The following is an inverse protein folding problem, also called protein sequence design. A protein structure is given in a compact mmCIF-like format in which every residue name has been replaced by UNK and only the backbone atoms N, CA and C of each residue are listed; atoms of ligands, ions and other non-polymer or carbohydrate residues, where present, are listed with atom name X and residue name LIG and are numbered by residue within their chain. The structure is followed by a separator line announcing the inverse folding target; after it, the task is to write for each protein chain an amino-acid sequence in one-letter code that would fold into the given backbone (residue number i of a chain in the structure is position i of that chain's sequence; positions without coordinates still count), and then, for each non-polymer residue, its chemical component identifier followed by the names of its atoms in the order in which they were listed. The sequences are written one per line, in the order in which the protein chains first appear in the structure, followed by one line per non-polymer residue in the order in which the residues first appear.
data_IF_153405471823
#
_entry.id   IF_153405471823
#
_cell.length_a   1.000
_cell.length_b   1.000
_cell.length_c   1.000
_cell.angle_alpha   90.00
_cell.angle_beta   90.00
_cell.angle_gamma   90.00
#
_symmetry.space_group_name_H-M   'P 1'
#
loop_
_entity.id
_entity.type
_entity.pdbx_description
1 polymer ?
#
# COMPACT_ATOMS: atom_id res chain seq x y z
N UNK A 1 8.03 -13.90 -38.58
CA UNK A 1 9.00 -13.59 -36.92
C UNK A 1 9.63 -12.01 -36.42
N UNK A 2 9.04 -10.43 -37.33
CA UNK A 2 8.54 -9.24 -37.27
C UNK A 2 7.09 -8.97 -36.62
N UNK A 3 5.71 -9.66 -36.62
CA UNK A 3 5.04 -9.52 -36.66
C UNK A 3 5.23 -9.85 -34.99
N UNK A 4 5.17 -11.25 -34.30
CA UNK A 4 5.39 -12.01 -33.46
C UNK A 4 6.07 -11.05 -32.17
N UNK A 5 7.08 -10.61 -32.39
CA UNK A 5 7.96 -9.13 -32.15
C UNK A 5 6.88 -7.81 -31.30
N UNK A 6 6.26 -7.55 -32.37
CA UNK A 6 5.28 -6.45 -32.02
C UNK A 6 4.55 -6.94 -31.83
N UNK A 7 3.98 -7.81 -31.49
CA UNK A 7 2.71 -8.30 -30.93
C UNK A 7 3.30 -8.16 -29.06
N UNK A 8 3.90 -8.99 -29.02
CA UNK A 8 5.16 -9.19 -27.53
C UNK A 8 4.82 -7.67 -27.02
N UNK A 9 5.45 -6.99 -27.92
CA UNK A 9 5.85 -5.47 -26.71
C UNK A 9 4.51 -4.79 -26.59
N UNK A 10 3.71 -4.87 -27.52
CA UNK A 10 2.29 -4.69 -27.35
C UNK A 10 1.39 -5.21 -26.03
N UNK A 11 1.42 -6.64 -26.00
CA UNK A 11 0.45 -7.15 -24.56
C UNK A 11 1.75 -6.73 -23.38
N UNK A 12 3.12 -6.72 -23.53
CA UNK A 12 3.91 -6.02 -22.80
C UNK A 12 3.34 -4.95 -21.89
N UNK A 13 3.41 -3.71 -22.80
CA UNK A 13 3.24 -2.37 -22.94
C UNK A 13 1.58 -2.14 -21.81
N UNK A 14 1.04 -3.08 -22.30
CA UNK A 14 -0.71 -2.91 -21.42
C UNK A 14 -0.28 -3.64 -20.60
N UNK A 15 0.12 -4.79 -20.34
CA UNK A 15 -0.01 -5.37 -18.84
C UNK A 15 0.90 -4.32 -18.24
N UNK A 16 1.77 -3.67 -18.38
CA UNK A 16 2.30 -2.71 -17.34
C UNK A 16 1.08 -1.38 -17.04
N UNK A 17 0.84 -0.99 -17.80
CA UNK A 17 -0.74 0.15 -17.67
C UNK A 17 -1.44 -0.20 -16.40
N UNK A 18 -2.12 -1.15 -16.66
CA UNK A 18 -3.05 -2.05 -15.51
C UNK A 18 -2.15 -2.64 -14.23
N UNK A 19 -0.59 -2.83 -14.22
CA UNK A 19 -0.31 -3.54 -12.55
C UNK A 19 -0.05 -2.31 -11.96
N UNK A 20 -0.43 -1.20 -11.69
CA UNK A 20 -0.23 0.04 -11.12
C UNK A 20 -0.97 1.03 -10.37
N UNK A 21 -2.26 0.48 -10.87
CA UNK A 21 -3.64 1.56 -10.28
C UNK A 21 -4.79 0.05 -9.97
N UNK A 22 -4.84 0.87 -8.78
CA UNK A 22 -6.55 0.40 -7.99
C UNK A 22 -7.47 1.38 -8.03
N UNK A 23 -8.74 0.52 -8.28
CA UNK A 23 -10.14 0.91 -8.65
C UNK A 23 -10.57 0.31 -8.70
N UNK A 24 -12.55 0.61 -7.34
CA UNK A 24 -13.46 -0.17 -8.33
C UNK A 24 -14.30 0.18 -9.73
N UNK A 25 -14.69 -0.22 -10.79
CA UNK A 25 -15.33 0.00 -11.82
C UNK A 25 -14.58 1.28 -12.78
N UNK A 26 -13.64 0.94 -13.74
CA UNK A 26 -12.99 1.53 -14.92
C UNK A 26 -11.88 2.80 -14.09
N UNK A 27 -11.36 1.72 -13.04
CA UNK A 27 -10.23 2.24 -12.65
C UNK A 27 -10.15 3.75 -11.65
N UNK A 28 -11.34 3.52 -11.19
CA UNK A 28 -12.22 5.07 -10.23
C UNK A 28 -11.50 4.60 -8.53
N UNK A 29 -10.59 5.13 -8.05
CA UNK A 29 -10.54 4.97 -6.65
C UNK A 29 -11.89 5.29 -5.85
N UNK A 30 -12.30 4.66 -4.91
CA UNK A 30 -13.92 4.69 -4.47
C UNK A 30 -14.05 5.56 -3.71
N UNK A 31 -12.99 7.10 -3.67
CA UNK A 31 -12.82 8.53 -3.05
C UNK A 31 -12.67 8.48 -1.39
N UNK A 32 -12.87 9.19 -0.87
CA UNK A 32 -12.62 9.50 0.96
C UNK A 32 -13.68 8.68 1.80
N UNK A 33 -12.74 8.11 2.86
CA UNK A 33 -13.87 7.43 3.65
C UNK A 33 -13.78 5.83 3.61
N UNK A 34 -13.16 5.57 2.16
CA UNK A 34 -13.64 4.27 1.21
C UNK A 34 -12.73 3.20 0.92
N UNK A 35 -12.61 1.71 0.83
CA UNK A 35 -11.54 0.82 0.40
C UNK A 35 -11.83 0.59 -1.01
N UNK A 36 -11.41 0.27 -1.85
CA UNK A 36 -11.42 -0.58 -2.77
C UNK A 36 -11.05 -2.21 -2.44
N UNK A 37 -11.97 -2.75 -2.42
CA UNK A 37 -12.20 -4.10 -1.63
C UNK A 37 -12.26 -5.14 -3.00
N UNK A 38 -11.77 -5.74 -2.92
CA UNK A 38 -11.70 -6.98 -4.38
C UNK A 38 -11.16 -7.98 -3.69
N UNK A 39 -12.39 -8.83 -4.02
CA UNK A 39 -13.01 -10.72 -3.59
C UNK A 39 -12.82 -11.54 -4.82
N UNK A 40 -11.74 -12.42 -5.07
CA UNK A 40 -12.32 -13.54 -5.96
C UNK A 40 -13.01 -13.00 -7.31
N UNK A 41 -11.89 -12.09 -7.99
CA UNK A 41 -12.48 -10.73 -9.29
C UNK A 41 -13.43 -9.88 -9.10
N UNK A 42 -14.16 -10.23 -7.78
CA UNK A 42 -15.15 -8.55 -7.50
C UNK A 42 -14.59 -7.51 -6.75
N UNK A 43 -14.74 -5.98 -7.38
CA UNK A 43 -14.12 -5.11 -6.63
C UNK A 43 -15.31 -4.66 -6.35
N UNK A 44 -15.80 -3.94 -4.89
CA UNK A 44 -16.29 -3.43 -3.91
C UNK A 44 -15.76 -1.99 -3.57
N UNK A 45 -16.57 -0.84 -3.03
CA UNK A 45 -16.32 0.19 -2.56
C UNK A 45 -16.79 -0.14 -1.10
N UNK A 46 -16.04 -0.20 -0.03
CA UNK A 46 -16.78 -0.33 1.48
C UNK A 46 -16.31 0.62 2.06
N UNK A 47 -17.20 1.10 3.13
CA UNK A 47 -16.84 2.42 4.29
C UNK A 47 -15.40 1.81 4.62
N UNK A 48 -14.49 2.48 5.23
CA UNK A 48 -13.51 2.14 5.89
C UNK A 48 -13.73 1.35 7.35
N UNK A 49 -14.89 1.98 8.26
CA UNK A 49 -15.41 1.66 9.26
C UNK A 49 -15.85 0.32 9.37
N UNK A 50 -16.45 -0.28 8.12
CA UNK A 50 -16.69 -1.81 7.70
C UNK A 50 -15.82 -2.91 7.25
N UNK A 51 -14.68 -2.32 7.10
CA UNK A 51 -13.37 -3.36 5.96
C UNK A 51 -12.54 -3.50 7.85
N UNK A 52 -13.01 -4.86 8.31
CA UNK A 52 -12.32 -5.69 9.20
C UNK A 52 -11.44 -6.52 8.55
N UNK A 53 -11.42 -6.85 7.56
CA UNK A 53 -10.68 -8.15 6.80
C UNK A 53 -9.34 -7.86 6.60
N UNK A 54 -8.75 -6.46 6.86
CA UNK A 54 -7.44 -6.34 7.37
C UNK A 54 -7.29 -5.05 8.13
N UNK A 55 -6.05 -4.94 8.50
CA UNK A 55 -5.68 -4.15 9.90
C UNK A 55 -4.26 -3.49 9.74
N UNK A 56 -4.44 -1.93 10.03
CA UNK A 56 -2.93 -1.10 9.87
C UNK A 56 -2.84 -0.83 11.31
N UNK A 57 -1.91 -1.07 12.12
CA UNK A 57 -1.73 -0.50 13.17
C UNK A 57 -0.07 -0.16 13.20
N UNK A 58 0.44 1.53 13.98
CA UNK A 58 1.47 1.78 14.10
C UNK A 58 1.54 2.05 15.53
N UNK A 59 3.05 1.75 15.85
CA UNK A 59 4.22 2.27 16.85
C UNK A 59 5.02 2.98 16.69
N UNK A 60 5.51 3.73 17.42
CA UNK A 60 6.74 4.47 17.43
C UNK A 60 7.58 3.91 18.09
N UNK A 61 9.04 3.64 17.72
CA UNK A 61 10.06 2.73 18.03
C UNK A 61 11.09 3.75 19.27
N UNK A 62 11.21 4.68 18.25
CA UNK A 62 12.39 5.92 18.95
C UNK A 62 12.30 7.15 18.45
N UNK A 63 12.63 8.21 19.13
CA UNK A 63 12.74 9.53 18.26
C UNK A 63 13.77 10.13 18.72
N UNK A 64 14.51 11.01 18.06
CA UNK A 64 16.16 11.59 18.29
C UNK A 64 15.41 13.04 17.56
N UNK A 65 16.68 13.81 17.89
CA UNK A 65 17.00 14.85 16.91
C UNK A 65 18.83 15.19 16.31
N UNK A 66 18.64 15.16 15.14
CA UNK A 66 19.78 15.50 14.66
C UNK A 66 20.15 16.22 13.68
N UNK A 67 21.03 17.70 13.95
CA UNK A 67 21.18 18.44 13.10
C UNK A 67 19.93 20.04 13.41
N UNK A 68 19.31 19.89 14.28
CA UNK A 68 18.33 20.65 14.29
C UNK A 68 17.12 20.22 13.65
N UNK A 69 16.98 18.92 13.53
CA UNK A 69 15.54 18.16 12.83
C UNK A 69 15.03 16.89 13.77
N UNK A 70 14.52 16.82 14.11
CA UNK A 70 13.16 15.87 14.95
C UNK A 70 13.00 14.41 14.21
N UNK A 71 13.85 13.58 14.36
CA UNK A 71 13.19 12.03 13.87
C UNK A 71 12.30 11.26 14.48
N UNK A 72 11.98 10.79 13.84
CA UNK A 72 10.79 8.96 14.76
C UNK A 72 10.74 8.09 13.75
N UNK A 73 11.15 6.99 14.55
CA UNK A 73 11.33 5.68 13.63
C UNK A 73 9.78 5.31 14.51
N UNK A 74 8.74 4.73 13.00
CA UNK A 74 7.79 4.00 13.42
C UNK A 74 7.98 2.03 12.81
N UNK A 75 6.90 1.32 13.82
CA UNK A 75 6.92 0.14 12.81
C UNK A 75 5.49 0.41 12.42
N UNK A 76 5.10 -0.74 11.56
CA UNK A 76 3.68 -0.63 11.20
C UNK A 76 4.07 -1.99 10.88
N UNK A 77 2.28 -2.61 11.21
CA UNK A 77 1.67 -3.96 11.08
C UNK A 77 0.46 -3.97 10.40
N UNK A 78 0.53 -4.38 8.72
CA UNK A 78 -0.82 -5.11 8.37
C UNK A 78 -1.03 -6.26 8.64
N UNK A 79 -2.12 -6.58 9.24
CA UNK A 79 -2.77 -7.68 10.31
C UNK A 79 -3.69 -8.58 8.59
N UNK A 80 -3.81 -9.54 7.71
CA UNK A 80 -4.59 -9.93 7.19
C UNK A 80 -5.41 -10.96 8.40
N UNK A 81 -6.59 -10.40 8.52
CA UNK A 81 -7.93 -11.11 9.28
C UNK A 81 -8.53 -12.19 8.71
N UNK A 82 -8.57 -12.27 7.42
CA UNK A 82 -9.38 -13.34 6.57
C UNK A 82 -8.73 -14.99 6.87
N UNK A 83 -10.00 -15.71 7.25
CA UNK A 83 -9.31 -16.92 7.87
C UNK A 83 -9.07 -17.63 6.76
N UNK A 84 -9.41 -17.49 5.08
CA UNK A 84 -9.16 -18.40 4.34
C UNK A 84 -8.58 -18.06 2.53
N UNK A 85 -8.21 -16.64 2.63
CA UNK A 85 -7.44 -15.61 1.53
C UNK A 85 -6.33 -15.13 1.66
N UNK A 86 -5.89 -15.42 0.90
CA UNK A 86 -4.78 -14.48 1.08
C UNK A 86 -4.40 -12.56 0.55
N UNK A 87 -3.92 -11.95 0.92
CA UNK A 87 -4.03 -10.45 0.66
C UNK A 87 -2.66 -10.59 -0.79
N UNK A 88 -3.38 -10.48 -1.80
CA UNK A 88 -2.14 -10.39 -3.11
C UNK A 88 -1.55 -9.44 -3.01
N UNK A 89 -2.22 -8.09 -2.67
CA UNK A 89 -2.21 -7.15 -2.95
C UNK A 89 -2.82 -5.74 -1.72
N UNK A 90 -1.70 -4.79 -2.15
CA UNK A 90 -2.33 -3.60 -0.71
C UNK A 90 -1.71 -2.56 -1.54
N UNK A 91 -2.66 -1.40 -0.91
CA UNK A 91 -2.10 0.22 -1.42
C UNK A 91 -2.73 1.30 -0.18
N UNK A 92 -1.59 1.75 0.40
CA UNK A 92 -1.63 2.70 1.28
C UNK A 92 -1.19 4.08 0.60
N UNK A 93 -1.96 4.92 1.38
CA UNK A 93 -2.02 6.56 0.91
C UNK A 93 -0.83 6.71 2.49
N UNK A 94 -0.18 7.43 2.09
CA UNK A 94 0.29 8.50 3.08
C UNK A 94 -0.45 9.85 3.20
N UNK A 95 -0.59 10.30 4.72
CA UNK A 95 -1.35 11.83 4.47
C UNK A 95 -0.56 12.75 3.46
N UNK A 96 -1.80 13.63 3.23
CA UNK A 96 -1.07 14.71 2.26
C UNK A 96 -0.15 15.66 3.88
N UNK A 97 -0.27 15.47 5.01
CA UNK A 97 0.23 16.81 5.79
C UNK A 97 1.60 16.02 6.02
N UNK A 98 1.92 14.66 5.78
CA UNK A 98 3.22 14.20 6.05
C UNK A 98 3.56 14.02 4.24
N UNK A 99 4.56 14.74 3.96
CA UNK A 99 4.89 14.91 2.54
C UNK A 99 5.95 13.66 2.28
N UNK A 100 5.93 12.84 0.99
CA UNK A 100 6.54 12.00 0.93
C UNK A 100 8.12 12.79 1.15
N UNK A 101 8.30 13.60 1.12
CA UNK A 101 9.89 14.22 1.35
C UNK A 101 10.17 14.03 3.00
N UNK A 102 8.75 13.50 3.76
CA UNK A 102 9.20 13.34 5.84
C UNK A 102 9.31 12.20 5.67
N UNK A 103 9.13 11.48 5.09
CA UNK A 103 9.74 9.90 4.66
C UNK A 103 11.24 9.71 4.31
N UNK A 104 12.04 10.01 5.27
CA UNK A 104 13.42 9.56 5.02
C UNK A 104 13.45 8.55 4.25
N UNK A 105 13.67 7.06 5.19
CA UNK A 105 13.68 6.27 4.97
C UNK A 105 12.49 5.48 5.00
N UNK A 106 12.40 4.32 4.25
CA UNK A 106 11.30 3.03 4.49
C UNK A 106 11.84 1.79 4.07
N UNK A 107 11.31 1.04 4.69
CA UNK A 107 12.02 -0.64 4.69
C UNK A 107 10.80 -1.90 4.84
N UNK A 108 11.45 -3.19 3.85
CA UNK A 108 9.82 -4.14 3.88
C UNK A 108 8.78 -3.46 2.83
N UNK A 109 8.80 -2.31 2.51
CA UNK A 109 7.36 -1.63 1.58
C UNK A 109 7.84 -0.81 0.39
N UNK A 110 7.50 -0.93 -0.49
CA UNK A 110 7.67 -0.17 -2.10
C UNK A 110 6.48 1.21 -1.75
N UNK A 111 7.81 1.66 -1.96
CA UNK A 111 6.88 3.15 -2.38
C UNK A 111 6.56 3.38 -4.27
N UNK A 112 5.66 3.94 -4.22
CA UNK A 112 5.04 3.85 -5.74
C UNK A 112 5.39 5.31 -6.37
N UNK A 113 5.18 5.61 -7.39
CA UNK A 113 5.69 7.21 -8.03
C UNK A 113 4.90 8.02 -7.62
N UNK A 114 3.25 7.95 -7.54
CA UNK A 114 2.69 8.78 -6.83
C UNK A 114 2.54 8.50 -5.18
N UNK A 115 3.37 8.10 -4.54
CA UNK A 115 4.01 8.20 -3.54
C UNK A 115 3.03 7.28 -2.59
N UNK A 116 2.37 6.51 -2.73
CA UNK A 116 1.36 5.27 -2.06
C UNK A 116 2.45 4.48 -2.20
N UNK A 117 2.10 3.52 -0.92
CA UNK A 117 3.21 2.50 -0.64
C UNK A 117 2.08 1.11 -1.16
N UNK A 118 3.03 0.01 -1.14
CA UNK A 118 2.44 -1.15 -1.78
C UNK A 118 3.24 -2.33 -1.30
N UNK A 119 3.18 -3.81 -1.04
CA UNK A 119 3.53 -4.85 -1.29
C UNK A 119 5.06 -4.78 -2.57
N UNK A 120 5.95 -5.25 -1.46
CA UNK A 120 7.17 -5.54 -2.33
C UNK A 120 7.33 -6.37 -3.29
N UNK A 121 8.15 -6.61 -4.27
CA UNK A 121 8.12 -7.50 -5.68
C UNK A 121 8.29 -8.89 -4.99
N UNK A 122 9.05 -8.90 -3.69
CA UNK A 122 9.47 -10.17 -3.66
C UNK A 122 8.49 -10.86 -2.39
N UNK A 123 7.18 -10.35 -2.19
CA UNK A 123 5.81 -10.67 -1.50
C UNK A 123 5.06 -10.90 -2.04
N UNK A 124 4.79 -12.26 -2.46
CA UNK A 124 3.77 -12.27 -3.66
C UNK A 124 2.38 -12.16 -2.54
N UNK A 125 2.46 -12.04 -1.63
CA UNK A 125 0.85 -12.16 -0.27
C UNK A 125 1.24 -12.43 0.90
N UNK A 126 0.20 -11.36 1.76
CA UNK A 126 0.00 -11.47 3.44
C UNK A 126 -0.87 -13.16 3.27
N UNK A 127 0.18 -13.80 3.68
CA UNK A 127 -1.15 -15.20 4.51
C UNK A 127 -1.87 -14.86 5.02
N UNK A 128 -3.12 -15.63 4.92
CA UNK A 128 -4.54 -15.71 5.52
C UNK A 128 -3.62 -15.76 7.20
N UNK A 129 -4.88 -14.68 8.31
CA UNK A 129 -4.06 -15.11 9.40
C UNK A 129 -2.75 -14.13 10.12
N UNK A 130 -2.21 -13.84 9.45
CA UNK A 130 -0.59 -13.49 9.12
C UNK A 130 -0.65 -11.99 9.49
N UNK A 131 0.62 -11.56 10.35
CA UNK A 131 0.59 -10.02 10.07
C UNK A 131 2.21 -9.65 9.24
N UNK A 132 2.20 -8.95 8.07
CA UNK A 132 3.33 -8.16 7.63
C UNK A 132 3.46 -6.77 8.16
N UNK A 133 4.86 -7.04 8.44
CA UNK A 133 5.60 -5.53 9.41
C UNK A 133 6.71 -4.88 8.13
N UNK A 134 6.83 -3.76 8.71
CA UNK A 134 7.57 -2.64 7.83
C UNK A 134 7.76 -1.59 8.53
N UNK A 135 8.59 -0.70 8.14
CA UNK A 135 9.02 0.42 8.93
C UNK A 135 9.28 2.03 8.26
N UNK A 136 9.39 2.92 9.10
CA UNK A 136 9.97 4.22 8.65
C UNK A 136 10.46 4.93 9.21
N UNK A 137 11.64 5.66 9.04
CA UNK A 137 12.18 6.99 10.03
C UNK A 137 11.04 8.75 8.76
N UNK A 138 10.63 8.88 9.90
CA UNK A 138 9.65 10.27 9.40
C UNK A 138 10.61 11.43 9.83
N UNK A 139 10.87 12.24 9.31
CA UNK A 139 11.27 13.34 9.71
C UNK A 139 10.13 14.75 10.38
N UNK A 140 10.57 15.40 11.09
CA UNK A 140 9.59 16.51 11.78
C UNK A 140 8.81 15.98 12.66
N UNK A 141 7.79 16.76 13.53
CA UNK A 141 6.94 16.25 14.16
C UNK A 141 5.61 15.77 14.15
N UNK A 142 5.39 15.24 13.38
CA UNK A 142 4.29 15.26 12.67
C UNK A 142 4.32 13.51 12.56
N UNK A 143 2.90 13.15 12.90
CA UNK A 143 2.90 11.50 13.71
C UNK A 143 2.08 10.76 11.86
N UNK A 144 2.45 9.84 11.77
CA UNK A 144 2.10 9.33 10.25
C UNK A 144 0.79 8.85 10.27
N UNK A 145 0.02 9.01 9.41
CA UNK A 145 -1.76 8.90 9.40
C UNK A 145 -1.34 7.69 7.83
N UNK A 146 -1.56 6.68 8.26
CA UNK A 146 -1.40 5.65 7.14
C UNK A 146 -2.80 5.28 7.11
N UNK A 147 -3.51 5.62 5.58
CA UNK A 147 -4.63 4.74 5.40
C UNK A 147 -4.84 3.43 4.40
N UNK A 148 -5.57 2.19 4.43
CA UNK A 148 -5.65 1.48 3.47
C UNK A 148 -6.66 1.69 2.29
N UNK A 149 -5.96 2.16 1.31
CA UNK A 149 -6.64 2.85 0.07
C UNK A 149 -7.00 1.44 -0.59
N UNK A 150 -7.18 0.45 -0.72
CA UNK A 150 -7.05 -0.74 -1.90
C UNK A 150 -6.74 -2.07 -1.13
N UNK A 151 -7.21 -3.18 -1.11
CA UNK A 151 -6.97 -4.16 -0.98
C UNK A 151 -7.16 -5.53 -2.03
N UNK A 152 -6.50 -6.53 -2.17
CA UNK A 152 -6.98 -7.72 -3.03
C UNK A 152 -6.96 -8.41 -2.80
N UNK A 153 -7.84 -9.77 -2.46
CA UNK A 153 -7.90 -10.78 -2.15
C UNK A 153 -7.94 -12.18 -3.35
#
# INVERSE_FOLDING_TARGET
MKFLAVLCIFILTVAFAYANHYGCYTNNPCGAGRICYTMKGSCNCIEISKCFDVTLESSKKSEWDLNGTHFAQYDFQIKNNNLVTDISNLFIGVNPNIGAKDYVQIWNIRRMENGELTLPTYIPAIERNTTFGFGAIIAGHNEPNLAIYAVTY
#
